data_IF_003959899967
#
_entry.id   IF_003959899967
#
_cell.length_a   1.000
_cell.length_b   1.000
_cell.length_c   1.000
_cell.angle_alpha   90.00
_cell.angle_beta   90.00
_cell.angle_gamma   90.00
#
_symmetry.space_group_name_H-M   'P 1'
#
loop_
_entity.id
_entity.type
_entity.pdbx_description
1 polymer ?
#
# COMPACT_ATOMS: atom_id res chain seq x y z
N UNK A 1 14.63 -17.98 45.63
CA UNK A 1 13.57 -18.05 45.27
C UNK A 1 13.31 -16.83 44.68
N UNK A 2 12.09 -16.31 44.10
CA UNK A 2 12.15 -14.90 43.37
C UNK A 2 10.69 -14.57 43.50
N UNK A 3 11.01 -13.33 44.44
CA UNK A 3 9.52 -12.98 45.19
C UNK A 3 9.58 -11.51 44.13
N UNK A 4 8.41 -11.34 43.82
CA UNK A 4 7.54 -10.61 42.93
C UNK A 4 7.06 -9.47 43.97
N UNK A 5 7.85 -8.52 44.23
CA UNK A 5 6.78 -6.88 44.41
C UNK A 5 6.04 -6.18 43.70
N UNK A 6 5.00 -6.23 43.71
CA UNK A 6 3.94 -5.20 43.16
C UNK A 6 4.11 -3.67 43.88
N UNK A 7 4.68 -2.68 43.25
CA UNK A 7 4.60 -1.36 43.49
C UNK A 7 3.36 -0.94 43.08
N UNK A 8 2.42 0.13 44.41
CA UNK A 8 1.77 0.58 44.22
C UNK A 8 1.75 1.62 43.87
N UNK A 9 1.14 2.60 43.09
CA UNK A 9 1.10 3.77 42.90
C UNK A 9 1.44 5.15 43.68
N UNK A 10 2.43 5.78 43.98
CA UNK A 10 2.20 7.18 44.63
C UNK A 10 3.13 8.09 44.32
N UNK A 11 3.03 9.15 43.84
CA UNK A 11 3.53 10.31 43.19
C UNK A 11 4.69 10.31 44.50
N UNK A 12 6.00 10.56 43.59
CA UNK A 12 6.90 11.32 44.25
C UNK A 12 8.13 10.81 43.46
N UNK A 13 9.09 12.12 43.03
CA UNK A 13 10.15 11.86 42.03
C UNK A 13 11.55 12.02 43.29
N UNK A 14 11.85 11.18 43.58
CA UNK A 14 12.98 11.04 44.05
C UNK A 14 13.99 10.26 43.50
N UNK A 15 14.93 10.11 42.71
CA UNK A 15 16.03 9.52 42.11
C UNK A 15 16.79 9.19 43.41
N UNK A 16 16.87 7.70 44.16
CA UNK A 16 17.48 6.94 44.76
C UNK A 16 18.25 5.77 43.88
N UNK A 17 19.76 6.07 43.72
CA UNK A 17 20.44 4.53 43.76
C UNK A 17 20.12 4.24 45.23
N UNK A 18 19.64 2.60 45.04
CA UNK A 18 19.66 2.26 45.96
C UNK A 18 20.67 1.76 46.24
N UNK A 19 21.92 1.52 46.36
CA UNK A 19 23.04 0.43 46.94
C UNK A 19 23.09 -0.30 47.43
N UNK A 20 23.24 -1.54 47.23
CA UNK A 20 22.85 -2.66 48.07
C UNK A 20 23.46 -2.74 48.93
N UNK A 21 22.28 -3.02 50.26
CA UNK A 21 22.62 -2.86 51.74
C UNK A 21 23.30 -4.93 52.06
N UNK A 22 24.74 -4.86 51.84
CA UNK A 22 25.29 -5.70 52.29
C UNK A 22 24.92 -6.95 53.47
N UNK A 23 24.26 -7.42 53.38
CA UNK A 23 23.77 -8.47 53.98
C UNK A 23 24.47 -10.05 54.16
N UNK A 24 24.96 -10.89 55.19
CA UNK A 24 25.62 -11.74 55.40
C UNK A 24 26.12 -12.92 54.52
N UNK A 25 27.21 -13.17 54.62
CA UNK A 25 28.19 -14.29 53.54
C UNK A 25 27.17 -15.66 53.30
N UNK A 26 26.21 -15.47 51.96
CA UNK A 26 26.23 -17.11 51.41
C UNK A 26 24.95 -16.89 50.40
N UNK A 27 24.18 -15.65 50.42
CA UNK A 27 23.21 -15.85 49.22
C UNK A 27 23.48 -14.25 48.43
N UNK A 28 23.55 -14.01 47.52
CA UNK A 28 22.95 -13.09 46.54
C UNK A 28 22.08 -13.43 45.93
N UNK A 29 20.89 -12.70 46.84
CA UNK A 29 19.67 -12.26 46.31
C UNK A 29 19.68 -11.14 45.03
N UNK A 30 19.84 -11.35 43.99
CA UNK A 30 19.17 -10.09 42.59
C UNK A 30 17.82 -10.26 42.85
N UNK A 31 17.58 -8.71 43.29
CA UNK A 31 16.01 -8.32 43.00
C UNK A 31 15.95 -7.36 41.62
N UNK A 32 16.00 -8.15 41.00
CA UNK A 32 15.22 -7.74 39.30
C UNK A 32 13.94 -6.87 40.28
N UNK A 33 14.08 -5.72 39.50
CA UNK A 33 12.91 -4.53 39.60
C UNK A 33 12.56 -4.41 38.23
N UNK A 34 11.42 -5.04 38.30
CA UNK A 34 11.14 -4.89 36.52
C UNK A 34 9.70 -3.81 37.10
N UNK A 35 10.45 -2.87 35.95
CA UNK A 35 9.25 -1.71 35.77
C UNK A 35 8.28 -2.11 35.54
N UNK A 36 7.04 -1.97 36.74
CA UNK A 36 5.67 -2.55 35.87
C UNK A 36 5.42 -1.82 34.58
N UNK A 37 5.45 -0.42 35.11
CA UNK A 37 4.89 0.18 33.23
C UNK A 37 5.77 0.33 32.10
N UNK A 38 7.07 -0.46 32.34
CA UNK A 38 7.55 -0.98 31.08
C UNK A 38 7.03 -2.42 30.66
N UNK A 39 6.09 -3.44 31.40
CA UNK A 39 5.75 -4.00 31.05
C UNK A 39 4.32 -3.91 30.30
N UNK A 40 3.53 -3.16 31.23
CA UNK A 40 2.02 -2.51 30.92
C UNK A 40 2.04 -1.98 29.29
N UNK A 41 3.12 -1.23 29.26
CA UNK A 41 3.58 -0.87 27.84
C UNK A 41 3.48 -1.58 26.72
N UNK A 42 4.70 -2.55 27.04
CA UNK A 42 4.77 -3.95 26.47
C UNK A 42 3.67 -4.81 25.96
N UNK A 43 2.91 -5.25 27.02
CA UNK A 43 1.71 -5.67 26.83
C UNK A 43 0.86 -5.00 25.76
N UNK A 44 0.57 -3.60 25.87
CA UNK A 44 -0.41 -3.04 25.10
C UNK A 44 0.00 -2.91 23.51
N UNK A 45 1.34 -2.69 23.65
CA UNK A 45 1.91 -2.72 22.14
C UNK A 45 1.32 -4.28 21.58
N UNK A 46 2.40 -5.82 22.50
CA UNK A 46 1.79 -6.84 21.59
C UNK A 46 0.17 -6.70 21.30
N UNK A 47 -1.03 -6.23 21.75
CA UNK A 47 -1.97 -6.72 22.14
C UNK A 47 -2.54 -5.67 20.67
N UNK A 48 -2.10 -4.39 20.74
CA UNK A 48 -1.89 -3.79 19.41
C UNK A 48 -1.33 -4.34 17.84
N UNK A 49 -0.16 -4.97 18.32
CA UNK A 49 0.14 -5.13 17.36
C UNK A 49 0.05 -6.58 16.59
N UNK A 50 -0.78 -7.81 17.69
CA UNK A 50 -2.10 -8.61 17.40
C UNK A 50 -3.30 -8.71 16.54
N UNK A 51 -3.75 -7.32 16.96
CA UNK A 51 -4.97 -6.95 16.48
C UNK A 51 -4.96 -6.31 15.11
N UNK A 52 -3.83 -5.61 14.68
CA UNK A 52 -3.10 -5.16 13.88
C UNK A 52 -2.64 -6.28 12.65
N UNK A 53 -1.92 -7.42 12.95
CA UNK A 53 -1.72 -8.63 12.28
C UNK A 53 -3.40 -9.31 11.95
N UNK A 54 -3.64 -9.61 13.07
CA UNK A 54 -5.11 -10.41 12.39
C UNK A 54 -6.14 -9.29 11.65
N UNK A 55 -6.19 -8.46 11.68
CA UNK A 55 -7.18 -7.42 10.61
C UNK A 55 -6.46 -7.50 8.94
N UNK A 56 -5.07 -7.42 9.28
CA UNK A 56 -4.12 -7.52 7.98
C UNK A 56 -4.43 -9.27 7.07
N UNK A 57 -4.59 -9.92 7.95
CA UNK A 57 -4.96 -11.11 7.83
C UNK A 57 -6.69 -11.62 7.37
N UNK A 58 -7.37 -10.99 7.68
CA UNK A 58 -8.52 -10.81 7.42
C UNK A 58 -8.44 -10.41 6.04
N UNK A 59 -8.01 -8.94 6.07
CA UNK A 59 -7.90 -8.52 4.83
C UNK A 59 -7.78 -9.12 3.58
N UNK A 60 -6.38 -9.49 3.49
CA UNK A 60 -6.13 -10.03 2.31
C UNK A 60 -6.85 -11.78 2.05
N UNK A 61 -7.15 -12.37 3.25
CA UNK A 61 -7.68 -13.56 3.34
C UNK A 61 -9.04 -13.13 2.18
N UNK A 62 -9.80 -12.02 2.59
CA UNK A 62 -10.73 -11.38 2.01
C UNK A 62 -10.91 -11.26 0.83
N UNK A 63 -9.94 -10.62 0.51
CA UNK A 63 -9.32 -10.14 -0.81
C UNK A 63 -9.11 -11.62 -2.13
N UNK A 64 -8.88 -12.64 -1.33
CA UNK A 64 -8.33 -13.41 -2.22
C UNK A 64 -9.67 -14.53 -2.28
N UNK A 65 -10.60 -14.49 -1.38
CA UNK A 65 -11.86 -14.94 -1.35
C UNK A 65 -12.50 -13.89 -2.14
N UNK A 66 -12.57 -13.22 -2.45
CA UNK A 66 -13.14 -11.69 -3.62
C UNK A 66 -12.58 -12.29 -4.43
N UNK A 67 -11.88 -11.86 -4.90
CA UNK A 67 -10.63 -12.34 -6.21
C UNK A 67 -11.61 -14.02 -6.95
N UNK A 68 -11.38 -15.02 -5.95
CA UNK A 68 -11.85 -16.40 -6.53
C UNK A 68 -13.57 -16.17 -6.39
N UNK A 69 -14.53 -15.17 -5.97
CA UNK A 69 -15.57 -15.16 -6.64
C UNK A 69 -15.94 -14.45 -7.86
N UNK A 70 -15.39 -13.36 -8.07
CA UNK A 70 -14.79 -12.54 -9.74
C UNK A 70 -14.53 -13.59 -10.48
N UNK A 71 -13.52 -14.23 -10.02
CA UNK A 71 -13.12 -15.46 -11.35
C UNK A 71 -14.63 -16.59 -11.84
N UNK A 72 -15.69 -16.33 -10.91
CA UNK A 72 -16.63 -17.11 -11.17
C UNK A 72 -17.23 -16.90 -12.58
N UNK A 73 -17.44 -17.93 -13.64
CA UNK A 73 -18.66 -17.10 -14.75
C UNK A 73 -19.56 -16.61 -14.31
N UNK A 74 -20.73 -17.15 -13.23
CA UNK A 74 -21.86 -16.40 -13.32
C UNK A 74 -21.71 -15.25 -12.98
N UNK A 75 -20.75 -14.91 -11.94
CA UNK A 75 -20.41 -13.43 -11.36
C UNK A 75 -19.58 -12.42 -12.77
N UNK A 76 -19.25 -12.73 -13.68
CA UNK A 76 -18.74 -12.26 -14.70
C UNK A 76 -19.74 -11.98 -15.53
N UNK A 77 -21.05 -13.02 -15.59
CA UNK A 77 -22.28 -13.16 -16.56
C UNK A 77 -23.30 -12.17 -15.94
N UNK A 78 -23.36 -11.95 -14.78
CA UNK A 78 -23.93 -11.17 -13.78
C UNK A 78 -23.76 -10.14 -14.20
N UNK A 79 -22.72 -9.36 -14.22
CA UNK A 79 -21.82 -7.72 -14.44
C UNK A 79 -22.16 -7.45 -16.06
N UNK A 80 -21.87 -8.61 -16.72
CA UNK A 80 -21.96 -8.34 -18.13
C UNK A 80 -23.38 -7.83 -18.67
N UNK A 81 -24.28 -8.59 -18.51
CA UNK A 81 -25.55 -8.81 -18.63
C UNK A 81 -26.13 -7.37 -18.34
N UNK A 82 -26.08 -7.17 -16.77
CA UNK A 82 -26.15 -5.79 -16.25
C UNK A 82 -25.77 -4.45 -16.94
N UNK A 83 -25.05 -4.50 -18.01
CA UNK A 83 -24.06 -3.62 -18.46
C UNK A 83 -23.36 -3.05 -17.47
N UNK A 84 -22.72 -3.58 -16.53
CA UNK A 84 -21.75 -2.76 -15.85
C UNK A 84 -20.30 -3.69 -15.48
N UNK A 85 -19.89 -3.87 -16.80
CA UNK A 85 -18.34 -5.02 -16.97
C UNK A 85 -17.62 -3.81 -16.57
N UNK A 86 -17.64 -2.43 -16.19
CA UNK A 86 -16.29 -1.76 -15.73
C UNK A 86 -16.69 -2.24 -14.31
N UNK A 87 -17.39 -2.38 -13.92
CA UNK A 87 -17.95 -2.32 -12.06
C UNK A 87 -16.81 -3.45 -11.73
N UNK A 88 -17.16 -4.51 -12.42
CA UNK A 88 -16.24 -5.98 -12.31
C UNK A 88 -14.56 -5.88 -12.41
N UNK A 89 -14.37 -5.22 -13.67
CA UNK A 89 -12.66 -4.73 -13.83
C UNK A 89 -12.49 -4.02 -12.68
N UNK A 90 -12.74 -3.12 -11.90
CA UNK A 90 -12.88 -2.08 -11.29
C UNK A 90 -12.81 -2.75 -9.84
N UNK A 91 -14.04 -3.46 -9.62
CA UNK A 91 -13.65 -4.71 -8.15
C UNK A 91 -12.35 -5.78 -8.14
N UNK A 92 -12.44 -6.42 -9.51
CA UNK A 92 -11.19 -7.65 -10.04
C UNK A 92 -10.25 -6.55 -9.76
N UNK A 93 -9.79 -5.47 -10.33
CA UNK A 93 -8.41 -5.07 -10.21
C UNK A 93 -8.23 -4.69 -8.74
N UNK A 94 -8.59 -3.96 -8.12
CA UNK A 94 -8.71 -3.94 -6.42
C UNK A 94 -8.50 -5.01 -5.41
N UNK A 95 -9.34 -6.05 -5.62
CA UNK A 95 -8.91 -7.33 -5.28
C UNK A 95 -7.81 -8.19 -5.01
N UNK A 96 -7.28 -7.89 -7.02
CA UNK A 96 -6.01 -8.38 -7.01
C UNK A 96 -4.66 -7.87 -6.53
N UNK A 97 -4.94 -6.48 -6.75
CA UNK A 97 -4.04 -5.49 -6.07
C UNK A 97 -3.88 -5.55 -4.32
N UNK A 98 -4.91 -5.98 -3.93
CA UNK A 98 -5.01 -6.02 -2.40
C UNK A 98 -4.67 -7.14 -2.19
N UNK A 99 -4.70 -8.30 -2.52
CA UNK A 99 -4.09 -9.46 -2.68
C UNK A 99 -2.54 -9.74 -3.12
N UNK A 100 -1.89 -9.25 -3.78
CA UNK A 100 -1.00 -9.12 -4.11
C UNK A 100 0.21 -8.40 -3.56
N UNK A 101 -0.14 -7.51 -3.20
CA UNK A 101 0.64 -6.64 -2.20
C UNK A 101 1.78 -7.01 -0.91
N UNK A 102 0.88 -8.33 -0.01
CA UNK A 102 1.81 -8.39 0.30
C UNK A 102 3.26 -9.32 -0.07
N UNK A 103 2.94 -9.79 -1.30
CA UNK A 103 3.84 -10.35 -1.79
C UNK A 103 4.97 -9.08 -2.42
N UNK A 104 4.66 -8.57 -2.96
CA UNK A 104 5.06 -7.24 -3.59
C UNK A 104 5.98 -6.40 -2.67
N UNK A 105 5.32 -6.65 -0.84
CA UNK A 105 6.20 -6.12 0.08
C UNK A 105 6.94 -6.49 0.25
N UNK A 106 6.87 -8.07 0.53
CA UNK A 106 8.23 -8.76 0.69
C UNK A 106 9.25 -8.94 -0.21
N UNK A 107 9.23 -8.77 -1.71
CA UNK A 107 9.74 -8.78 -2.83
C UNK A 107 10.84 -7.30 -2.20
N UNK A 108 10.04 -6.74 -1.94
CA UNK A 108 10.70 -5.05 -1.50
C UNK A 108 11.83 -4.91 -0.79
N UNK A 109 11.17 -5.65 0.45
CA UNK A 109 12.42 -6.20 1.30
C UNK A 109 13.35 -6.84 1.38
N UNK A 110 13.10 -8.14 0.71
CA UNK A 110 14.38 -8.90 0.05
C UNK A 110 15.59 -7.76 -0.94
N UNK A 111 14.79 -7.37 -1.80
CA UNK A 111 15.75 -6.92 -2.58
C UNK A 111 16.20 -4.99 -1.76
N UNK A 112 15.53 -5.15 -0.75
CA UNK A 112 15.98 -3.78 -0.15
C UNK A 112 15.59 -2.35 -0.68
N UNK A 113 14.18 -2.64 -1.63
CA UNK A 113 13.90 -1.48 -2.04
C UNK A 113 12.76 -0.75 -0.79
N UNK A 114 13.16 -0.10 0.26
CA UNK A 114 12.74 0.28 1.09
C UNK A 114 12.61 2.01 1.14
N UNK A 115 11.77 2.74 0.56
CA UNK A 115 11.79 4.23 0.92
C UNK A 115 12.10 4.64 2.86
N UNK A 116 13.48 4.72 3.22
CA UNK A 116 14.00 5.33 4.29
C UNK A 116 13.36 6.64 4.86
N UNK A 117 13.59 6.73 6.30
CA UNK A 117 12.26 7.82 6.48
C UNK A 117 13.99 8.90 6.70
N UNK A 118 13.82 10.01 5.50
CA UNK A 118 14.17 11.69 6.02
C UNK A 118 13.00 12.22 6.59
N UNK A 119 14.04 13.15 7.61
CA UNK A 119 13.56 14.28 8.38
C UNK A 119 12.33 15.20 7.83
N UNK A 120 11.64 15.07 6.33
CA UNK A 120 10.96 15.61 5.41
C UNK A 120 9.90 14.46 5.52
N UNK A 121 9.81 13.43 6.11
CA UNK A 121 9.11 12.42 6.17
C UNK A 121 7.96 12.07 6.61
N UNK A 122 6.88 11.69 7.15
CA UNK A 122 6.28 11.63 8.33
C UNK A 122 6.41 10.18 8.70
N UNK A 123 7.03 9.59 8.03
CA UNK A 123 7.15 7.75 8.10
C UNK A 123 8.19 8.06 9.13
N UNK A 124 8.15 6.95 10.09
CA UNK A 124 9.01 6.71 11.15
C UNK A 124 9.88 5.18 10.91
N UNK A 125 9.25 4.32 9.86
CA UNK A 125 9.82 3.09 9.38
C UNK A 125 9.61 3.13 8.02
N UNK A 126 10.74 2.24 7.74
CA UNK A 126 11.04 2.06 5.79
C UNK A 126 10.10 1.39 4.94
N UNK A 127 9.22 1.93 4.35
CA UNK A 127 7.89 1.47 3.27
C UNK A 127 8.48 1.07 2.43
N UNK A 128 7.81 -0.06 1.79
CA UNK A 128 8.20 -0.82 0.51
C UNK A 128 7.37 -0.31 -0.89
N UNK A 129 8.46 0.23 -1.49
CA UNK A 129 8.25 1.03 -2.28
C UNK A 129 7.26 0.31 -3.55
N UNK A 130 7.21 -1.34 -3.69
CA UNK A 130 6.74 -1.72 -4.95
C UNK A 130 5.16 -1.66 -5.00
N UNK A 131 4.00 -0.91 -4.08
CA UNK A 131 2.90 -0.91 -4.05
C UNK A 131 2.50 -0.53 -5.40
N UNK A 132 3.15 -0.21 -6.38
CA UNK A 132 2.59 0.90 -7.51
C UNK A 132 2.54 -0.93 -8.49
N UNK A 133 3.38 -1.64 -7.93
CA UNK A 133 3.74 -3.02 -9.37
C UNK A 133 2.85 -4.00 -8.58
N UNK A 134 1.97 -3.87 -7.88
CA UNK A 134 0.53 -4.47 -7.18
C UNK A 134 -0.81 -3.83 -7.80
N UNK A 135 -0.81 -2.49 -8.45
CA UNK A 135 -1.92 -1.90 -8.77
C UNK A 135 -1.89 -2.32 -10.23
N UNK A 136 -0.57 -2.24 -10.79
CA UNK A 136 -0.42 -2.17 -12.65
C UNK A 136 -1.01 -3.52 -12.98
N UNK A 137 -0.31 -4.49 -12.25
CA UNK A 137 -1.00 -5.86 -12.34
C UNK A 137 -2.19 -6.25 -12.19
N UNK A 138 -2.50 -6.04 -11.13
CA UNK A 138 -3.97 -6.26 -10.98
C UNK A 138 -4.94 -5.42 -11.73
N UNK A 139 -4.01 -4.55 -11.92
CA UNK A 139 -5.40 -3.99 -13.56
C UNK A 139 -5.25 -4.32 -14.69
N UNK A 140 -4.00 -4.55 -14.85
CA UNK A 140 -3.19 -5.64 -16.52
C UNK A 140 -4.16 -6.90 -16.52
N UNK A 141 -4.26 -7.37 -15.16
CA UNK A 141 -4.75 -8.76 -15.20
C UNK A 141 -6.16 -8.94 -15.11
N UNK A 142 -6.80 -7.84 -14.47
CA UNK A 142 -8.16 -7.50 -14.35
C UNK A 142 -8.92 -7.53 -16.01
N UNK A 143 -8.01 -6.73 -16.36
CA UNK A 143 -8.21 -5.91 -18.26
C UNK A 143 -8.46 -7.63 -19.10
N UNK A 144 -7.19 -8.04 -18.88
CA UNK A 144 -6.94 -9.46 -20.00
C UNK A 144 -7.73 -10.26 -19.52
N UNK A 145 -7.63 -10.47 -18.13
CA UNK A 145 -9.00 -11.65 -18.39
C UNK A 145 -10.50 -11.47 -18.59
N UNK A 146 -10.96 -10.55 -18.58
CA UNK A 146 -12.11 -9.80 -19.36
C UNK A 146 -12.07 -9.66 -20.74
N UNK A 147 -10.65 -10.00 -21.38
CA UNK A 147 -11.48 -9.81 -23.20
C UNK A 147 -11.29 -9.11 -23.40
N UNK A 148 -10.63 -8.29 -23.11
CA UNK A 148 -10.93 -6.63 -23.77
C UNK A 148 -9.72 -6.14 -24.31
N UNK A 149 -9.59 -6.67 -25.37
CA UNK A 149 -8.44 -6.90 -26.74
C UNK A 149 -9.08 -5.42 -27.86
N UNK A 150 -9.10 -4.41 -27.16
CA UNK A 150 -9.31 -3.26 -28.19
C UNK A 150 -8.42 -2.20 -28.26
N UNK A 151 -7.86 -1.65 -29.41
CA UNK A 151 -6.41 -0.95 -29.63
C UNK A 151 -6.85 0.11 -28.53
N UNK A 152 -7.60 0.88 -28.33
CA UNK A 152 -7.37 1.57 -27.08
C UNK A 152 -7.11 1.57 -26.00
N UNK A 153 -7.42 -0.34 -25.43
CA UNK A 153 -7.44 -0.46 -24.09
C UNK A 153 -5.54 -1.32 -24.03
N UNK A 154 -4.75 -1.55 -25.41
CA UNK A 154 -4.02 -1.90 -25.81
C UNK A 154 -2.91 -0.83 -25.39
N UNK A 155 -3.13 0.25 -26.04
CA UNK A 155 -2.39 1.48 -25.47
C UNK A 155 -2.41 2.35 -24.32
N UNK A 156 -3.76 2.23 -23.48
CA UNK A 156 -3.79 2.41 -22.09
C UNK A 156 -2.48 1.64 -20.96
N UNK A 157 -2.22 0.21 -22.24
CA UNK A 157 -1.59 -0.79 -21.18
C UNK A 157 -0.39 -0.08 -21.67
N UNK A 158 0.41 -0.13 -22.56
CA UNK A 158 1.57 0.37 -22.97
C UNK A 158 2.00 1.65 -21.83
N UNK A 159 0.80 2.73 -22.19
CA UNK A 159 0.95 3.92 -21.49
C UNK A 159 1.31 3.47 -20.37
N UNK A 160 0.69 2.81 -19.59
CA UNK A 160 0.83 2.43 -17.79
C UNK A 160 2.01 1.96 -17.39
N UNK A 161 2.17 0.95 -18.48
CA UNK A 161 3.73 0.26 -18.67
C UNK A 161 4.94 1.22 -18.59
N UNK A 162 4.79 1.82 -19.26
CA UNK A 162 5.62 2.93 -19.23
C UNK A 162 5.69 4.18 -18.22
N UNK A 163 4.76 4.45 -17.75
CA UNK A 163 4.49 5.70 -16.45
C UNK A 163 5.24 4.89 -15.56
N UNK A 164 4.65 3.15 -15.37
CA UNK A 164 5.05 2.33 -14.20
C UNK A 164 6.46 2.27 -14.16
N UNK A 165 7.37 1.98 -15.44
CA UNK A 165 8.60 1.71 -15.47
C UNK A 165 9.33 3.18 -14.95
N UNK A 166 8.87 4.45 -14.96
CA UNK A 166 9.24 5.67 -14.89
C UNK A 166 9.07 5.47 -12.95
N UNK A 167 8.13 5.22 -12.91
CA UNK A 167 8.37 4.89 -11.34
C UNK A 167 9.32 4.61 -10.58
N UNK A 168 9.33 3.53 -10.76
CA UNK A 168 10.31 2.32 -10.49
C UNK A 168 11.97 2.66 -10.66
N UNK A 169 12.40 3.54 -11.81
CA UNK A 169 13.47 4.17 -11.78
C UNK A 169 13.57 5.27 -10.91
N UNK A 170 12.43 6.02 -10.95
CA UNK A 170 12.87 6.91 -10.13
C UNK A 170 12.67 6.83 -8.13
N UNK A 171 12.09 5.61 -7.72
CA UNK A 171 12.60 4.87 -6.94
C UNK A 171 13.59 4.74 -6.15
N UNK A 172 14.47 4.23 -7.60
CA UNK A 172 16.05 3.27 -7.18
C UNK A 172 16.70 4.81 -7.44
N UNK A 173 16.56 5.95 -8.55
CA UNK A 173 17.61 6.82 -8.92
C UNK A 173 16.40 7.95 -9.34
N UNK A 174 16.46 9.24 -8.22
CA UNK A 174 16.23 10.75 -8.92
C UNK A 174 15.84 10.93 -10.01
N UNK A 175 15.03 10.61 -10.53
CA UNK A 175 14.25 11.48 -12.03
C UNK A 175 13.91 13.06 -12.03
N UNK A 176 14.83 13.55 -12.41
CA UNK A 176 14.06 14.99 -12.97
C UNK A 176 12.93 15.46 -12.77
N UNK A 177 12.19 16.02 -11.94
CA UNK A 177 10.88 16.37 -12.73
C UNK A 177 10.24 17.09 -14.17
N UNK A 178 11.23 17.61 -14.72
CA UNK A 178 10.90 17.76 -16.11
C UNK A 178 10.97 16.42 -17.07
N UNK A 179 11.80 15.61 -16.76
CA UNK A 179 11.96 14.07 -17.66
C UNK A 179 10.40 13.07 -17.09
N UNK A 180 9.94 13.38 -16.14
CA UNK A 180 8.79 12.91 -15.46
C UNK A 180 7.11 13.77 -16.03
N UNK A 181 7.35 14.96 -15.87
CA UNK A 181 6.13 15.60 -16.80
C UNK A 181 6.41 15.63 -18.02
N UNK A 182 7.64 15.30 -19.01
CA UNK A 182 7.85 14.72 -20.38
C UNK A 182 7.17 13.26 -20.83
N UNK A 183 7.90 12.33 -19.68
CA UNK A 183 7.25 11.21 -20.17
C UNK A 183 5.72 10.90 -20.11
N UNK A 184 5.24 11.94 -18.89
CA UNK A 184 3.70 12.00 -18.67
C UNK A 184 3.03 12.20 -19.75
N UNK A 185 3.46 13.81 -20.24
CA UNK A 185 3.09 13.94 -21.63
C UNK A 185 3.14 13.50 -22.76
N UNK A 186 3.96 12.56 -22.94
CA UNK A 186 4.05 11.78 -24.35
C UNK A 186 2.85 10.72 -24.27
N UNK A 187 2.96 9.69 -22.66
CA UNK A 187 1.77 8.72 -22.62
C UNK A 187 0.52 9.60 -22.93
N UNK A 188 -0.05 10.60 -22.46
CA UNK A 188 -0.89 10.96 -22.88
C UNK A 188 -1.74 11.36 -24.27
N UNK A 189 -0.73 11.88 -25.25
CA UNK A 189 -0.22 12.12 -26.13
C UNK A 189 -0.83 10.83 -26.86
N UNK A 190 -0.10 9.93 -26.79
CA UNK A 190 -0.25 8.60 -27.11
C UNK A 190 -1.29 8.19 -27.01
N UNK A 191 -2.22 8.10 -25.93
CA UNK A 191 -3.65 7.99 -25.45
C UNK A 191 -4.56 8.31 -26.35
N UNK A 192 -4.36 9.68 -26.76
CA UNK A 192 -5.21 11.12 -27.24
C UNK A 192 -4.83 10.43 -28.73
N UNK A 193 -4.07 10.09 -29.27
CA UNK A 193 -3.75 9.70 -30.72
C UNK A 193 -4.59 8.90 -30.83
N UNK A 194 -4.75 7.77 -30.22
CA UNK A 194 -6.20 6.56 -30.42
C UNK A 194 -7.41 6.97 -30.37
N UNK A 195 -7.41 8.17 -30.27
CA UNK A 195 -9.27 8.71 -30.17
C UNK A 195 -9.72 8.67 -28.60
N UNK A 196 -9.29 8.41 -28.17
CA UNK A 196 -9.45 8.25 -26.39
C UNK A 196 -9.41 9.89 -25.82
N UNK A 197 -10.21 10.40 -26.09
CA UNK A 197 -10.77 12.17 -26.04
C UNK A 197 -11.81 12.68 -24.55
N UNK A 198 -11.65 12.77 -23.74
CA UNK A 198 -12.75 13.07 -22.78
C UNK A 198 -13.35 14.54 -23.39
N UNK A 199 -14.31 13.98 -23.38
CA UNK A 199 -15.76 14.88 -24.13
C UNK A 199 -17.13 15.28 -22.91
N UNK A 200 -16.35 16.28 -22.31
CA UNK A 200 -16.77 17.16 -21.34
C UNK A 200 -18.01 18.66 -22.14
N UNK A 201 -17.24 19.12 -22.98
CA UNK A 201 -17.82 20.32 -23.88
C UNK A 201 -18.75 19.81 -24.88
N UNK A 202 -20.04 20.22 -24.68
CA UNK A 202 -20.66 19.80 -25.96
C UNK A 202 -20.09 20.73 -27.43
N UNK A 203 -20.06 19.71 -28.52
CA UNK A 203 -19.53 19.92 -29.41
C UNK A 203 -19.91 20.90 -30.58
N UNK A 204 -21.28 21.14 -30.13
CA UNK A 204 -22.32 22.32 -30.70
C UNK A 204 -21.52 23.60 -30.81
N UNK A 205 -20.57 24.38 -29.99
CA UNK A 205 -19.98 25.69 -29.70
C UNK A 205 -18.36 25.19 -30.84
N UNK A 206 -18.45 24.22 -31.50
CA UNK A 206 -17.40 24.22 -32.61
C UNK A 206 -16.17 24.04 -32.71
N UNK A 207 -15.27 24.81 -33.07
CA UNK A 207 -13.96 24.43 -32.58
C UNK A 207 -13.05 24.34 -31.79
N UNK A 208 -13.77 25.48 -30.67
CA UNK A 208 -13.70 25.74 -29.58
C UNK A 208 -14.21 24.53 -27.99
N UNK A 209 -14.86 23.88 -28.61
CA UNK A 209 -14.96 22.60 -27.61
C UNK A 209 -14.07 21.61 -27.82
N UNK A 210 -13.70 21.26 -29.43
CA UNK A 210 -12.53 20.21 -29.82
C UNK A 210 -11.45 20.44 -28.81
N UNK A 211 -11.11 22.10 -28.82
CA UNK A 211 -9.56 22.18 -27.93
C UNK A 211 -10.10 22.28 -27.13
N UNK A 212 -10.76 22.55 -26.11
CA UNK A 212 -11.26 22.42 -24.46
C UNK A 212 -11.47 20.95 -24.14
N UNK A 213 -11.99 20.04 -25.21
CA UNK A 213 -11.96 18.61 -24.96
C UNK A 213 -10.45 18.15 -24.66
N UNK A 214 -9.94 18.70 -25.86
CA UNK A 214 -8.16 18.20 -25.63
C UNK A 214 -7.53 18.55 -24.08
N UNK A 215 -8.03 19.58 -23.85
CA UNK A 215 -7.09 20.46 -23.02
C UNK A 215 -7.19 19.43 -21.79
N UNK A 216 -8.75 19.01 -21.61
CA UNK A 216 -9.03 18.53 -20.63
C UNK A 216 -8.62 17.63 -20.08
N UNK A 217 -8.41 16.34 -21.26
CA UNK A 217 -8.13 15.03 -21.51
C UNK A 217 -6.28 15.12 -20.76
#
# INVERSE_FOLDING_TARGET
MVEFVKGGASNNFANSAILPKKTEPGLTHVQLFVDQDDVDKKEGMIEILSRALNINFFLYAGAIVLVYLLFMPNVRGFFSEAGSRWAHILCLSFALSLSTNPVFAWIAKELNILDMPDARKLHTEATPLLGGAAVFIGFSVALLTNGIFSKQVMVILIAALILFAIGIIDDFKEVSAGLKLAVQMICTLLVMSCGIVLRVLPTDIGIYATIGNWLLT
#
